data_IF_846459278206
#
_entry.id   IF_846459278206
#
_cell.length_a   1.000
_cell.length_b   1.000
_cell.length_c   1.000
_cell.angle_alpha   90.00
_cell.angle_beta   90.00
_cell.angle_gamma   90.00
#
_symmetry.space_group_name_H-M   'P 1'
#
loop_
_entity.id
_entity.type
_entity.pdbx_description
1 polymer ?
#
# COMPACT_ATOMS: atom_id res chain seq x y z
N UNK A 1 -26.97 0.24 -6.41
CA UNK A 1 -26.20 1.47 -6.87
C UNK A 1 -24.78 0.70 -7.47
N UNK A 2 -24.66 0.75 -8.83
CA UNK A 2 -23.54 -0.04 -9.28
C UNK A 2 -22.74 1.44 -9.41
N UNK A 3 -21.54 1.03 -8.60
CA UNK A 3 -20.85 2.42 -9.03
C UNK A 3 -19.98 2.16 -10.60
N UNK A 4 -20.22 3.33 -11.19
CA UNK A 4 -19.38 3.09 -12.36
C UNK A 4 -17.46 2.71 -12.16
N UNK A 5 -17.17 1.67 -13.01
CA UNK A 5 -15.87 0.52 -12.90
C UNK A 5 -14.63 1.72 -12.74
N UNK A 6 -14.51 2.66 -13.31
CA UNK A 6 -13.25 3.59 -12.72
C UNK A 6 -13.38 4.45 -11.47
N UNK A 7 -14.91 4.73 -11.00
CA UNK A 7 -15.03 5.29 -9.49
C UNK A 7 -14.44 4.19 -8.35
N UNK A 8 -15.39 2.81 -8.72
CA UNK A 8 -14.67 1.88 -7.64
C UNK A 8 -13.12 1.32 -7.76
N UNK A 9 -12.42 1.51 -8.94
CA UNK A 9 -10.71 1.65 -9.18
C UNK A 9 -10.16 2.28 -8.24
N UNK A 10 -10.72 3.79 -8.05
CA UNK A 10 -9.83 4.88 -8.17
C UNK A 10 -10.05 4.84 -6.47
N UNK A 11 -11.21 4.56 -5.97
CA UNK A 11 -11.28 4.31 -4.18
C UNK A 11 -10.53 3.45 -3.99
N UNK A 12 -10.77 2.19 -4.04
CA UNK A 12 -9.87 1.28 -4.03
C UNK A 12 -8.39 1.24 -3.92
N UNK A 13 -7.91 2.01 -4.81
CA UNK A 13 -6.17 2.26 -5.38
C UNK A 13 -6.39 3.22 -3.89
N UNK A 14 -7.11 4.28 -3.43
CA UNK A 14 -6.59 5.34 -2.09
C UNK A 14 -6.60 4.90 -1.09
N UNK A 15 -7.88 3.50 -1.05
CA UNK A 15 -7.99 2.69 0.15
C UNK A 15 -6.70 2.34 0.59
N UNK A 16 -6.34 1.29 -0.64
CA UNK A 16 -4.90 0.18 -0.58
C UNK A 16 -3.64 1.14 0.10
N UNK A 17 -3.74 2.60 -0.70
CA UNK A 17 -2.83 3.60 -0.60
C UNK A 17 -2.47 3.65 0.74
N UNK A 18 -3.39 4.10 1.61
CA UNK A 18 -3.87 5.03 2.75
C UNK A 18 -3.19 3.75 3.86
N UNK A 19 -3.98 2.53 3.63
CA UNK A 19 -3.42 1.19 4.64
C UNK A 19 -2.18 0.96 4.16
N UNK A 20 -1.29 1.37 3.57
CA UNK A 20 -0.18 0.58 2.99
C UNK A 20 0.53 1.88 3.56
N UNK A 21 0.07 2.92 3.59
CA UNK A 21 1.12 4.46 4.08
C UNK A 21 1.10 4.40 5.81
N UNK A 22 -0.33 4.17 6.00
CA UNK A 22 -0.30 3.34 7.55
C UNK A 22 0.99 2.73 8.17
N UNK A 23 1.17 1.10 7.75
CA UNK A 23 1.68 0.21 7.80
C UNK A 23 2.96 0.57 7.80
N UNK A 24 3.66 1.39 6.60
CA UNK A 24 5.00 1.67 6.48
C UNK A 24 5.34 2.74 7.40
N UNK A 25 4.35 3.65 8.08
CA UNK A 25 4.90 4.73 9.07
C UNK A 25 5.01 3.74 10.46
N UNK A 26 4.31 3.00 10.39
CA UNK A 26 4.29 1.81 12.09
C UNK A 26 5.62 0.81 11.75
N UNK A 27 6.17 0.40 10.25
CA UNK A 27 7.04 -0.21 10.36
C UNK A 27 8.58 0.43 10.75
N UNK A 28 8.40 2.01 9.68
CA UNK A 28 9.60 3.00 10.12
C UNK A 28 9.85 3.07 11.67
N UNK A 29 8.79 3.01 12.30
CA UNK A 29 8.55 3.75 13.78
C UNK A 29 9.30 2.38 14.56
N UNK A 30 8.76 1.39 14.45
CA UNK A 30 9.79 0.10 14.90
C UNK A 30 11.05 -0.11 14.42
N UNK A 31 11.76 0.01 13.51
CA UNK A 31 12.92 0.05 12.92
C UNK A 31 13.71 1.46 13.27
N UNK A 32 12.91 2.49 13.59
CA UNK A 32 13.90 3.21 14.78
C UNK A 32 14.38 2.79 15.71
N UNK A 33 13.54 2.29 16.42
CA UNK A 33 13.28 1.92 17.64
C UNK A 33 14.65 1.17 18.13
N UNK A 34 14.50 -0.13 17.01
CA UNK A 34 15.30 -1.19 17.31
C UNK A 34 16.87 -0.48 16.99
N UNK A 35 17.47 0.47 16.20
CA UNK A 35 18.13 1.21 15.46
C UNK A 35 18.82 2.22 16.85
N UNK A 36 18.06 2.40 17.61
CA UNK A 36 18.08 3.54 18.93
C UNK A 36 18.78 2.45 20.07
N UNK A 37 18.09 1.51 20.24
CA UNK A 37 18.33 0.51 21.10
C UNK A 37 19.93 -0.31 20.86
N UNK A 38 19.81 -0.21 19.03
CA UNK A 38 21.25 -0.93 18.85
C UNK A 38 22.42 0.58 19.05
N UNK A 39 21.86 1.84 18.64
CA UNK A 39 22.74 3.28 19.08
C UNK A 39 23.48 3.07 20.95
N UNK A 40 22.42 2.80 21.42
CA UNK A 40 22.50 2.70 22.90
C UNK A 40 23.49 1.59 23.10
N UNK A 41 23.18 0.81 23.13
CA UNK A 41 24.33 -0.52 23.25
C UNK A 41 26.05 -0.59 22.87
N UNK A 42 25.62 0.14 22.22
CA UNK A 42 26.89 0.80 20.81
C UNK A 42 27.77 2.26 21.55
N UNK A 43 26.96 3.09 22.42
CA UNK A 43 27.33 4.32 23.37
C UNK A 43 26.97 5.53 22.06
N UNK A 44 26.47 5.19 21.65
CA UNK A 44 26.40 6.25 20.06
C UNK A 44 24.66 7.52 20.77
N UNK A 45 23.98 6.80 21.15
CA UNK A 45 22.97 7.65 21.45
C UNK A 45 22.72 7.96 23.07
N UNK A 46 22.22 8.75 24.09
CA UNK A 46 22.23 8.98 25.21
C UNK A 46 20.97 7.98 25.90
N UNK A 47 21.03 7.18 27.02
CA UNK A 47 20.22 6.11 27.37
C UNK A 47 18.84 6.69 27.81
N UNK A 48 17.75 6.22 26.97
CA UNK A 48 16.43 6.07 27.02
C UNK A 48 16.07 7.21 25.70
N UNK A 49 16.50 7.73 24.97
CA UNK A 49 16.69 8.98 24.46
C UNK A 49 15.45 8.88 23.55
N UNK A 50 14.98 7.58 22.89
CA UNK A 50 13.61 7.33 22.41
C UNK A 50 12.30 7.17 23.45
N UNK A 51 12.48 6.72 24.57
CA UNK A 51 11.41 6.93 25.04
C UNK A 51 10.98 8.39 25.86
N UNK A 52 12.43 9.39 25.61
CA UNK A 52 11.76 10.79 26.10
C UNK A 52 10.92 11.45 25.06
N UNK A 53 11.54 11.27 24.03
CA UNK A 53 11.58 11.61 22.84
C UNK A 53 10.59 11.05 21.28
N UNK A 54 9.46 10.68 22.12
CA UNK A 54 8.40 9.30 20.86
C UNK A 54 8.17 10.37 19.85
N UNK A 55 7.69 11.65 20.07
CA UNK A 55 6.99 12.37 19.20
C UNK A 55 8.09 12.80 18.11
N UNK A 56 9.28 12.97 18.36
CA UNK A 56 10.22 13.26 17.49
C UNK A 56 10.46 11.79 16.15
N UNK A 57 10.45 10.77 17.30
CA UNK A 57 10.80 9.73 16.39
C UNK A 57 9.57 9.73 15.13
N UNK A 58 8.52 9.44 15.85
CA UNK A 58 7.06 9.53 15.15
C UNK A 58 7.06 10.32 13.94
N UNK A 59 7.45 11.71 14.38
CA UNK A 59 8.00 12.75 13.19
C UNK A 59 8.55 12.45 12.19
N UNK A 60 9.98 11.95 12.30
CA UNK A 60 11.06 11.22 11.45
C UNK A 60 10.37 10.38 10.75
N UNK A 61 9.50 9.22 11.22
CA UNK A 61 9.41 7.86 11.24
C UNK A 61 8.52 8.41 9.76
N UNK A 62 7.30 9.36 9.73
CA UNK A 62 6.31 9.85 8.82
C UNK A 62 7.20 10.50 7.85
N UNK A 63 8.21 11.15 8.17
CA UNK A 63 8.69 12.44 7.29
C UNK A 63 9.49 11.24 6.17
N UNK A 64 10.50 10.11 6.61
CA UNK A 64 11.15 9.06 6.02
C UNK A 64 10.05 7.96 5.43
N UNK A 65 8.80 7.89 5.70
CA UNK A 65 8.06 7.01 4.62
C UNK A 65 7.13 7.99 3.68
N UNK A 66 7.08 8.92 3.43
CA UNK A 66 6.66 10.44 2.50
C UNK A 66 7.38 9.64 1.55
N UNK A 67 8.86 9.58 0.82
CA UNK A 67 9.07 9.30 -0.68
C UNK A 67 8.94 7.80 -0.82
N UNK A 68 8.44 7.04 0.00
CA UNK A 68 8.24 5.94 -0.58
C UNK A 68 6.83 5.64 -0.76
N UNK A 69 5.66 6.07 -0.04
CA UNK A 69 4.45 6.42 -0.15
C UNK A 69 4.11 6.99 -1.27
N UNK A 70 4.84 8.06 -1.83
CA UNK A 70 4.65 8.49 -2.88
C UNK A 70 5.33 7.70 -4.21
N UNK A 71 6.42 7.28 -4.24
CA UNK A 71 6.78 6.28 -4.90
C UNK A 71 5.75 5.01 -5.28
N UNK A 72 5.11 4.49 -4.34
CA UNK A 72 4.19 4.00 -4.38
C UNK A 72 3.33 4.04 -4.63
N UNK A 73 2.65 5.03 -4.27
CA UNK A 73 1.59 5.48 -5.17
C UNK A 73 1.34 5.32 -6.91
N UNK A 74 2.54 5.88 -7.09
CA UNK A 74 2.60 6.19 -8.53
C UNK A 74 3.27 4.96 -9.21
N UNK A 75 3.72 3.97 -8.50
CA UNK A 75 4.00 2.52 -9.29
C UNK A 75 2.30 2.11 -9.57
N UNK A 76 1.74 2.28 -8.25
CA UNK A 76 0.42 1.43 -8.10
C UNK A 76 -0.67 1.67 -8.79
N UNK A 77 -0.39 2.91 -9.36
CA UNK A 77 -1.73 3.56 -10.35
C UNK A 77 -0.90 3.43 -11.65
N UNK A 78 0.60 3.12 -11.74
CA UNK A 78 0.67 2.55 -13.31
C UNK A 78 0.26 1.13 -13.35
N UNK A 79 0.18 0.51 -12.32
CA UNK A 79 -0.56 -0.92 -12.50
C UNK A 79 -1.78 -1.09 -12.48
N UNK A 80 -2.75 -0.09 -12.32
CA UNK A 80 -4.08 0.06 -12.07
C UNK A 80 -4.50 0.17 -13.32
N UNK A 81 -3.66 1.34 -14.01
CA UNK A 81 -4.20 1.58 -15.21
C UNK A 81 -4.26 0.85 -16.26
N UNK A 82 -2.43 -0.07 -16.39
CA UNK A 82 -2.28 -1.53 -16.77
C UNK A 82 -3.36 -2.17 -16.77
N UNK A 83 -3.78 -2.85 -15.44
CA UNK A 83 -4.57 -3.77 -15.46
C UNK A 83 -5.88 -3.12 -15.78
N UNK A 84 -7.14 -1.97 -16.13
CA UNK A 84 -7.93 -1.48 -16.25
C UNK A 84 -7.62 -1.58 -17.89
N UNK A 85 -6.67 -1.44 -18.29
CA UNK A 85 -6.52 -1.31 -20.28
C UNK A 85 -6.35 -2.96 -20.56
N UNK A 86 -5.76 -3.50 -20.17
CA UNK A 86 -6.24 -5.34 -20.02
C UNK A 86 -7.25 -5.66 -20.08
N UNK A 87 -8.47 -5.20 -19.15
CA UNK A 87 -9.51 -5.44 -19.00
C UNK A 87 -10.47 -4.67 -20.35
N UNK A 88 -9.88 -3.74 -20.86
CA UNK A 88 -11.18 -3.02 -21.85
C UNK A 88 -10.96 -3.51 -23.14
N UNK A 89 -9.68 -5.13 -23.46
CA UNK A 89 -9.90 -5.98 -24.18
C UNK A 89 -10.60 -7.20 -24.08
N UNK A 90 -10.87 -7.65 -22.56
CA UNK A 90 -12.03 -8.59 -22.36
C UNK A 90 -13.13 -8.59 -22.66
N UNK A 91 -13.19 -8.51 -23.87
CA UNK A 91 -14.68 -8.80 -23.97
C UNK A 91 -15.39 -10.01 -23.34
N UNK A 92 -16.37 -9.95 -22.66
CA UNK A 92 -16.99 -11.08 -21.78
C UNK A 92 -17.42 -11.79 -22.92
N UNK A 93 -17.16 -12.98 -23.69
CA UNK A 93 -17.89 -13.54 -23.89
C UNK A 93 -18.84 -14.59 -22.93
N UNK A 94 -19.93 -14.16 -22.59
CA UNK A 94 -21.09 -15.54 -21.79
C UNK A 94 -20.35 -16.36 -22.23
N UNK A 95 -20.30 -17.66 -21.62
CA UNK A 95 -20.45 -19.10 -21.75
C UNK A 95 -21.64 -19.24 -22.51
N UNK A 96 -21.34 -19.44 -23.36
CA UNK A 96 -22.36 -19.90 -24.40
C UNK A 96 -23.42 -21.05 -24.22
N UNK A 97 -24.20 -20.78 -24.53
CA UNK A 97 -25.28 -21.90 -23.34
C UNK A 97 -25.02 -23.14 -24.49
N UNK A 98 -24.61 -24.13 -23.67
CA UNK A 98 -24.24 -25.41 -24.43
C UNK A 98 -25.67 -25.96 -24.75
N UNK A 99 -25.62 -25.76 -25.99
CA UNK A 99 -26.70 -26.22 -27.26
C UNK A 99 -26.19 -28.13 -26.87
N UNK A 100 -26.77 -28.69 -25.14
CA UNK A 100 -27.08 -30.05 -25.97
C UNK A 100 -28.33 -29.96 -26.46
N UNK A 101 -28.53 -29.89 -27.43
CA UNK A 101 -29.23 -30.05 -28.42
C UNK A 101 -28.77 -31.57 -28.72
N UNK A 102 -29.60 -32.80 -28.43
CA UNK A 102 -30.14 -34.32 -29.04
C UNK A 102 -29.12 -35.06 -29.52
N UNK A 103 -28.90 -36.07 -28.64
CA UNK A 103 -29.14 -37.63 -29.70
C UNK A 103 -28.90 -38.61 -28.07
N UNK A 104 -29.84 -39.33 -27.93
CA UNK A 104 -30.21 -40.16 -28.28
C UNK A 104 -31.54 -41.15 -27.73
#
# INVERSE_FOLDING_TARGET
MQLPPKSAAVIASVLFASTLGVLIVVASFGFMRLMEQMGEGLGITPPRWAENNPDTLLAISAISAIPVVIWFVIWFYKKAVTAENNLKDYRYSPPEPQKHAGKL
#
